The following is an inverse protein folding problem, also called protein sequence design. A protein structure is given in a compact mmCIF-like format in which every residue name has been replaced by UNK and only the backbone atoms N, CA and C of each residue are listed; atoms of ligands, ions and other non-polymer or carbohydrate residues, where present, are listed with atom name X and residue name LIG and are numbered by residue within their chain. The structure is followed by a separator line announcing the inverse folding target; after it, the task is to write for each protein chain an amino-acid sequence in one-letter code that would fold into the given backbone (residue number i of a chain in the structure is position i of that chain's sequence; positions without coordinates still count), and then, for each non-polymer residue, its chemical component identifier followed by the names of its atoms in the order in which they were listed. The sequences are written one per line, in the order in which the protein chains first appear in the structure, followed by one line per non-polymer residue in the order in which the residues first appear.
data_IF_071138951241
#
_entry.id   IF_071138951241
#
_cell.length_a   1.000
_cell.length_b   1.000
_cell.length_c   1.000
_cell.angle_alpha   90.00
_cell.angle_beta   90.00
_cell.angle_gamma   90.00
#
_symmetry.space_group_name_H-M   'P 1'
#
loop_
_entity.id
_entity.type
_entity.pdbx_description
1 polymer ?
#
# COMPACT_ATOMS: atom_id res chain seq x y z
N UNK A 1 -19.92 16.64 12.04
CA UNK A 1 -19.71 15.69 11.08
C UNK A 1 -17.95 16.00 10.92
N UNK A 2 -17.28 14.80 11.07
CA UNK A 2 -16.19 14.48 11.24
C UNK A 2 -15.53 14.94 9.55
N UNK A 3 -14.26 15.77 9.60
CA UNK A 3 -13.47 15.82 8.33
C UNK A 3 -12.00 15.08 8.30
N UNK A 4 -12.03 14.64 6.97
CA UNK A 4 -10.92 13.64 6.75
C UNK A 4 -9.96 14.49 5.68
N UNK A 5 -8.44 14.73 5.38
CA UNK A 5 -7.88 14.67 4.55
C UNK A 5 -6.91 13.21 4.07
N UNK A 6 -6.96 13.08 2.68
CA UNK A 6 -6.37 11.71 2.61
C UNK A 6 -5.58 12.31 1.23
N UNK A 7 -4.45 12.13 1.59
CA UNK A 7 -3.41 12.38 0.26
C UNK A 7 -2.88 11.01 -0.32
N UNK A 8 -2.82 10.84 -1.82
CA UNK A 8 -2.92 9.60 -2.46
C UNK A 8 -4.15 9.21 -2.55
N UNK A 9 -5.15 9.90 -2.90
CA UNK A 9 -6.72 9.55 -2.08
C UNK A 9 -7.08 8.35 -3.65
N UNK A 10 -6.00 8.84 -4.91
CA UNK A 10 -6.18 7.89 -6.16
C UNK A 10 -5.46 6.93 -6.02
N UNK A 11 -4.55 6.47 -5.02
CA UNK A 11 -4.10 5.35 -5.41
C UNK A 11 -5.03 4.28 -4.64
N UNK A 12 -4.07 2.78 -4.86
CA UNK A 12 -5.38 1.83 -3.86
C UNK A 12 -5.80 2.07 -2.20
N UNK A 13 -5.11 2.41 -1.37
CA UNK A 13 -5.06 2.75 -0.04
C UNK A 13 -6.11 3.67 0.10
N UNK A 14 -5.86 4.56 -0.94
CA UNK A 14 -6.21 5.97 -0.52
C UNK A 14 -8.16 5.98 -1.19
N UNK A 15 -8.26 5.06 -1.85
CA UNK A 15 -9.69 4.87 -2.85
C UNK A 15 -10.54 4.04 -1.75
N UNK A 16 -9.94 2.77 -0.85
CA UNK A 16 -10.47 2.14 -0.36
C UNK A 16 -10.95 2.99 1.25
N UNK A 17 -9.33 3.65 1.14
CA UNK A 17 -9.79 4.44 3.04
C UNK A 17 -10.82 5.33 2.54
N UNK A 18 -11.22 5.85 1.60
CA UNK A 18 -12.13 7.15 1.00
C UNK A 18 -13.45 6.18 1.16
N UNK A 19 -13.47 5.66 1.04
CA UNK A 19 -14.83 4.20 0.74
C UNK A 19 -15.18 3.95 2.22
N UNK A 20 -14.58 3.70 3.28
CA UNK A 20 -14.39 3.32 4.26
C UNK A 20 -14.71 4.71 5.06
N UNK A 21 -13.93 6.10 5.04
CA UNK A 21 -14.38 7.06 5.92
C UNK A 21 -15.75 7.54 5.41
N UNK A 22 -16.33 7.59 3.97
CA UNK A 22 -17.71 8.18 3.33
C UNK A 22 -19.14 6.66 3.87
N UNK A 23 -18.26 5.74 4.19
CA UNK A 23 -19.33 4.84 4.51
C UNK A 23 -19.49 5.39 6.72
N UNK A 24 -18.63 6.21 7.02
CA UNK A 24 -18.64 6.19 8.36
C UNK A 24 -19.08 7.54 9.11
N UNK A 25 -19.41 8.17 7.13
CA UNK A 25 -20.05 9.76 7.81
C UNK A 25 -19.40 11.11 7.89
N UNK A 26 -18.12 10.44 7.23
CA UNK A 26 -16.69 11.89 7.02
C UNK A 26 -17.39 12.38 5.74
N UNK A 27 -16.63 14.00 6.10
CA UNK A 27 -16.62 14.56 4.83
C UNK A 27 -15.13 14.77 4.43
N UNK A 28 -14.97 13.76 3.36
CA UNK A 28 -13.78 13.38 2.60
C UNK A 28 -13.32 14.51 1.85
N UNK A 29 -12.15 14.63 2.09
CA UNK A 29 -11.11 15.67 1.15
C UNK A 29 -9.79 14.60 0.65
N UNK A 30 -10.00 14.42 -0.75
CA UNK A 30 -9.08 14.12 -1.61
C UNK A 30 -7.63 14.86 -1.74
N UNK A 31 -6.69 14.80 -1.58
CA UNK A 31 -5.41 15.99 -2.01
C UNK A 31 -4.95 14.58 -2.87
N UNK A 32 -4.27 15.34 -4.36
CA UNK A 32 -4.04 15.10 -5.42
C UNK A 32 -2.77 16.51 -5.61
N UNK A 33 -1.72 16.18 -6.27
CA UNK A 33 -1.18 17.11 -7.05
C UNK A 33 -1.52 17.67 -8.05
N UNK A 34 -1.97 19.25 -8.53
CA UNK A 34 -2.69 19.77 -9.32
C UNK A 34 -2.22 19.04 -11.05
N UNK A 35 -3.25 18.07 -11.84
CA UNK A 35 -2.93 17.43 -12.82
C UNK A 35 -3.34 18.11 -14.22
N UNK A 36 -3.38 18.18 -15.05
CA UNK A 36 -4.09 18.62 -16.42
C UNK A 36 -5.69 17.46 -16.71
N UNK A 37 -5.10 15.66 -16.17
CA UNK A 37 -5.89 14.94 -16.45
C UNK A 37 -6.32 14.42 -15.24
N UNK A 38 -7.73 14.03 -15.39
CA UNK A 38 -8.31 13.19 -14.12
C UNK A 38 -8.23 12.08 -14.59
N UNK A 39 -7.26 11.37 -13.51
CA UNK A 39 -7.36 9.63 -13.05
C UNK A 39 -7.99 9.45 -11.94
N UNK A 40 -9.36 8.75 -12.03
CA UNK A 40 -10.00 8.52 -10.67
C UNK A 40 -10.19 7.11 -11.02
N UNK A 41 -10.28 6.49 -11.98
CA UNK A 41 -10.66 5.06 -12.28
C UNK A 41 -10.48 4.35 -11.50
N UNK A 42 -9.71 4.35 -10.20
CA UNK A 42 -9.71 3.42 -8.79
C UNK A 42 -11.40 4.24 -7.89
N UNK A 43 -11.52 5.14 -7.98
CA UNK A 43 -12.50 6.15 -7.13
C UNK A 43 -13.78 5.38 -8.06
N UNK A 44 -13.71 5.55 -9.35
CA UNK A 44 -15.17 5.65 -10.45
C UNK A 44 -15.87 4.12 -10.33
N UNK A 45 -14.74 3.20 -10.31
CA UNK A 45 -14.37 2.11 -10.12
C UNK A 45 -15.47 1.77 -8.73
N UNK A 46 -15.11 2.02 -7.40
CA UNK A 46 -15.76 2.43 -6.08
C UNK A 46 -17.04 2.94 -5.91
N UNK A 47 -17.36 3.91 -7.16
CA UNK A 47 -18.50 4.70 -7.24
C UNK A 47 -18.82 5.61 -6.12
N UNK A 48 -17.23 6.62 -6.13
CA UNK A 48 -17.75 7.30 -4.52
C UNK A 48 -16.92 8.59 -5.22
N UNK A 49 -16.64 8.88 -6.66
CA UNK A 49 -15.64 10.01 -7.16
C UNK A 49 -16.21 11.27 -6.55
N UNK A 50 -17.65 11.38 -6.67
CA UNK A 50 -18.62 12.26 -6.48
C UNK A 50 -18.66 12.84 -5.34
N UNK A 51 -18.61 11.53 -4.68
CA UNK A 51 -18.48 12.16 -3.02
C UNK A 51 -17.43 13.00 -2.30
N UNK A 52 -16.16 13.05 -3.04
CA UNK A 52 -14.88 13.36 -2.52
C UNK A 52 -15.05 14.64 -3.32
N UNK A 53 -14.80 15.52 -2.37
CA UNK A 53 -14.34 16.62 -2.38
C UNK A 53 -12.65 17.27 -2.84
N UNK A 54 -12.16 16.76 -4.12
CA UNK A 54 -10.76 17.41 -4.24
C UNK A 54 -10.14 18.76 -3.75
N UNK A 55 -8.94 18.65 -3.58
CA UNK A 55 -8.23 19.81 -3.08
C UNK A 55 -6.55 19.64 -3.39
N UNK A 56 -6.18 20.29 -4.13
CA UNK A 56 -4.65 20.57 -4.58
C UNK A 56 -3.27 20.71 -3.35
N UNK A 57 -2.52 19.65 -2.76
CA UNK A 57 -1.29 19.67 -2.32
C UNK A 57 -0.29 19.26 -2.76
N UNK A 58 0.70 19.52 -2.98
CA UNK A 58 2.13 19.56 -2.84
C UNK A 58 2.86 19.56 -1.94
N UNK A 59 3.26 18.46 -1.57
CA UNK A 59 3.87 17.94 -0.19
C UNK A 59 5.54 19.00 -0.41
N UNK A 60 6.09 19.09 -1.33
CA UNK A 60 7.07 19.86 -1.32
C UNK A 60 6.69 21.58 -0.84
N UNK A 61 5.56 21.93 -1.10
CA UNK A 61 4.97 23.40 -0.80
C UNK A 61 4.10 23.77 0.55
N UNK A 62 5.29 23.54 1.94
CA UNK A 62 3.92 23.71 2.94
C UNK A 62 3.43 25.25 3.20
N UNK A 63 4.17 26.14 2.26
CA UNK A 63 2.46 27.13 2.49
C UNK A 63 1.01 26.57 1.55
N UNK A 64 1.51 25.76 0.53
CA UNK A 64 0.01 25.16 -0.07
C UNK A 64 -0.57 24.02 0.71
N UNK A 65 0.37 23.15 1.37
CA UNK A 65 -0.54 22.40 2.74
C UNK A 65 -1.17 23.77 3.81
N UNK A 66 -0.60 24.69 4.38
CA UNK A 66 -1.33 25.36 5.57
C UNK A 66 -2.36 26.20 4.92
N UNK A 67 -2.51 26.46 3.62
CA UNK A 67 -3.47 27.22 3.20
C UNK A 67 -4.91 25.92 2.70
N UNK A 68 -4.88 24.88 2.23
CA UNK A 68 -5.70 23.54 2.54
C UNK A 68 -5.97 23.24 3.48
N UNK A 69 -5.21 23.27 4.35
CA UNK A 69 -5.91 23.19 6.09
C UNK A 69 -6.20 24.30 6.83
N UNK A 70 -6.30 25.33 6.59
CA UNK A 70 -6.72 26.74 6.84
C UNK A 70 -8.56 26.83 6.08
N UNK A 71 -8.45 26.42 5.20
CA UNK A 71 -9.61 25.93 4.38
C UNK A 71 -10.61 24.81 4.73
N UNK A 72 -10.01 23.74 4.82
CA UNK A 72 -11.08 22.61 5.27
C UNK A 72 -10.83 22.02 6.58
N UNK A 73 -9.73 22.87 7.80
CA UNK A 73 -9.79 22.43 8.84
C UNK A 73 -10.06 21.20 9.31
N UNK A 74 -9.58 19.87 9.14
CA UNK A 74 -9.86 18.76 9.08
C UNK A 74 -9.59 18.00 10.68
N UNK A 75 -10.37 17.25 11.10
CA UNK A 75 -10.11 16.57 12.19
C UNK A 75 -8.82 15.22 12.25
N UNK A 76 -8.76 14.74 11.06
CA UNK A 76 -7.98 13.77 10.79
C UNK A 76 -7.27 14.06 9.32
N UNK A 77 -5.84 13.62 9.17
CA UNK A 77 -5.44 13.62 8.39
C UNK A 77 -4.59 12.41 8.06
N UNK A 78 -4.57 11.79 6.80
CA UNK A 78 -4.13 10.54 6.29
C UNK A 78 -2.80 10.43 5.13
N UNK A 79 -1.41 10.58 5.66
CA UNK A 79 -0.69 10.55 4.75
C UNK A 79 -0.58 9.17 4.17
N UNK A 80 -0.87 8.98 2.50
CA UNK A 80 -0.75 7.95 1.93
C UNK A 80 -0.10 8.38 0.61
N UNK A 81 0.36 9.51 0.54
CA UNK A 81 1.13 9.83 -0.71
C UNK A 81 2.54 9.77 -0.34
N UNK A 82 2.76 8.99 -2.00
CA UNK A 82 4.20 8.21 -1.88
C UNK A 82 4.38 7.95 -3.25
N UNK A 83 6.05 7.55 -3.86
CA UNK A 83 6.49 6.98 -4.66
C UNK A 83 6.75 6.27 -4.02
N UNK A 84 5.58 4.98 -4.35
CA UNK A 84 5.89 3.77 -3.81
C UNK A 84 6.22 2.20 -4.38
N UNK A 85 6.71 2.72 -5.89
CA UNK A 85 7.25 1.30 -6.68
C UNK A 85 8.84 1.63 -6.35
N UNK A 86 8.77 0.40 -5.39
CA UNK A 86 10.90 0.44 -4.75
C UNK A 86 11.49 0.57 -5.58
N UNK A 87 10.93 -0.48 -7.06
CA UNK A 87 12.27 -0.52 -8.40
C UNK A 87 12.74 0.98 -8.79
N UNK A 88 11.71 1.57 -8.78
CA UNK A 88 11.55 3.21 -9.52
C UNK A 88 12.72 4.01 -8.49
N UNK A 89 12.62 3.27 -7.08
CA UNK A 89 13.37 4.22 -6.18
C UNK A 89 15.12 4.08 -6.70
N UNK A 90 15.36 3.20 -7.08
CA UNK A 90 17.05 2.92 -7.39
C UNK A 90 17.18 4.31 -8.81
N UNK A 91 16.02 4.03 -9.67
CA UNK A 91 16.39 5.13 -11.39
C UNK A 91 15.76 6.90 -10.46
N UNK A 92 15.02 6.84 -9.60
CA UNK A 92 14.92 8.39 -9.00
C UNK A 92 14.61 8.38 -7.54
N UNK A 93 15.73 8.22 -6.60
CA UNK A 93 16.34 7.87 -5.54
C UNK A 93 15.65 9.78 -4.70
N UNK A 94 16.01 10.63 -5.43
CA UNK A 94 15.61 12.22 -4.87
C UNK A 94 14.47 12.12 -5.07
N UNK A 95 13.78 11.98 -5.83
CA UNK A 95 12.08 12.43 -5.86
C UNK A 95 11.38 11.54 -5.21
N UNK A 96 12.16 10.47 -4.42
CA UNK A 96 11.74 9.26 -3.64
C UNK A 96 11.83 10.07 -2.40
N UNK A 97 13.17 10.61 -2.56
CA UNK A 97 13.46 11.19 -1.10
C UNK A 97 12.54 12.42 -0.52
N UNK A 98 12.51 13.23 -1.50
CA UNK A 98 11.31 14.37 -1.30
C UNK A 98 10.10 14.18 -1.31
N UNK A 99 9.50 13.21 -1.81
CA UNK A 99 8.14 13.37 -1.50
C UNK A 99 7.93 12.42 -0.26
N UNK A 100 8.98 11.09 0.02
CA UNK A 100 8.60 9.70 0.81
C UNK A 100 9.49 11.09 2.36
N UNK A 101 10.13 11.85 2.47
CA UNK A 101 10.82 12.20 3.83
C UNK A 101 10.15 13.59 3.77
N UNK A 102 10.89 14.89 3.12
CA UNK A 102 10.68 15.56 3.29
C UNK A 102 8.88 16.33 3.01
N UNK A 103 8.61 15.98 2.69
CA UNK A 103 6.61 15.94 2.12
C UNK A 103 6.74 15.23 3.12
N UNK A 104 6.79 14.63 4.20
CA UNK A 104 6.49 14.11 5.85
C UNK A 104 6.78 15.20 6.77
N UNK A 105 7.60 15.72 6.74
CA UNK A 105 8.54 17.00 7.22
C UNK A 105 7.57 18.06 6.87
N UNK A 106 7.23 18.31 6.04
CA UNK A 106 6.55 19.24 5.64
C UNK A 106 5.10 19.60 6.38
N UNK A 107 4.34 18.77 6.27
CA UNK A 107 3.26 18.01 6.44
C UNK A 107 3.03 18.50 8.32
N UNK A 108 4.18 17.36 8.85
CA UNK A 108 4.34 17.45 10.16
C UNK A 108 4.15 19.41 10.76
N UNK A 109 5.48 19.67 10.34
CA UNK A 109 5.48 21.18 10.66
C UNK A 109 4.86 21.97 10.31
N UNK A 110 3.60 21.87 9.38
CA UNK A 110 2.46 22.58 9.62
C UNK A 110 1.13 22.31 10.52
N UNK A 111 1.25 21.09 10.66
CA UNK A 111 0.35 20.65 12.11
C UNK A 111 1.39 21.17 13.30
N UNK A 112 2.13 20.79 13.77
CA UNK A 112 2.85 21.22 14.56
C UNK A 112 2.64 22.62 15.23
N UNK A 113 2.73 23.95 13.94
CA UNK A 113 2.59 25.04 14.29
C UNK A 113 1.34 25.60 14.14
N UNK A 114 0.57 25.07 13.63
CA UNK A 114 -0.93 25.75 13.32
C UNK A 114 -2.19 25.15 13.82
N UNK A 115 -1.80 23.62 13.27
CA UNK A 115 -3.11 22.39 13.76
C UNK A 115 -3.19 21.44 14.27
N UNK A 116 -2.45 21.68 15.94
CA UNK A 116 -1.99 20.45 16.70
C UNK A 116 -2.73 19.66 16.98
N UNK A 117 -4.33 19.84 16.82
CA UNK A 117 -5.78 19.27 17.65
C UNK A 117 -5.68 18.09 16.18
N UNK A 118 -5.09 17.70 15.03
CA UNK A 118 -5.12 17.12 13.94
C UNK A 118 -4.46 15.73 14.18
N UNK A 119 -5.24 14.76 13.87
CA UNK A 119 -4.87 13.49 14.58
C UNK A 119 -4.25 12.82 12.76
N UNK A 120 -2.70 12.73 12.84
CA UNK A 120 -1.77 12.59 11.77
C UNK A 120 -1.54 10.79 11.73
N UNK A 121 -2.11 10.26 10.44
CA UNK A 121 -1.77 8.99 10.26
C UNK A 121 -0.37 8.92 9.29
N UNK A 122 0.60 8.49 9.18
CA UNK A 122 1.27 8.10 8.48
C UNK A 122 1.38 6.53 7.63
N UNK A 123 1.21 6.62 6.63
CA UNK A 123 1.87 5.23 5.84
C UNK A 123 3.49 4.76 6.08
N UNK A 124 3.72 4.24 7.15
CA UNK A 124 4.92 3.33 6.76
C UNK A 124 4.88 1.59 6.12
N UNK A 125 6.06 0.98 6.06
CA UNK A 125 6.30 0.16 5.40
C UNK A 125 7.14 -1.34 5.74
N UNK A 126 7.08 -2.34 5.69
CA UNK A 126 7.33 -3.52 5.67
C UNK A 126 8.97 -3.10 5.18
N UNK A 127 8.97 -2.38 3.91
CA UNK A 127 10.16 -2.36 3.40
C UNK A 127 11.33 -2.05 4.02
N UNK A 128 11.10 -1.18 5.16
CA UNK A 128 11.60 -0.52 6.37
C UNK A 128 12.68 -1.97 6.81
N UNK A 129 12.03 -2.94 7.34
CA UNK A 129 12.92 -3.74 7.84
C UNK A 129 13.82 -4.52 6.81
N UNK A 130 13.50 -4.62 5.70
CA UNK A 130 15.05 -5.19 4.65
C UNK A 130 15.86 -6.06 4.84
N UNK A 131 16.89 -6.04 5.31
CA UNK A 131 17.68 -7.22 5.69
C UNK A 131 17.56 -7.43 7.46
N UNK A 132 16.28 -8.18 7.09
CA UNK A 132 15.95 -8.75 8.47
C UNK A 132 17.05 -9.27 9.68
N UNK A 133 16.37 -9.11 10.71
CA UNK A 133 17.18 -9.75 11.72
C UNK A 133 16.36 -10.88 12.67
N UNK A 134 15.31 -10.55 13.15
CA UNK A 134 14.41 -11.49 13.52
C UNK A 134 12.88 -11.99 12.50
N UNK A 135 12.16 -12.76 12.92
CA UNK A 135 11.13 -13.37 12.21
C UNK A 135 10.11 -13.85 12.96
N UNK A 136 8.97 -13.43 13.58
CA UNK A 136 8.20 -12.72 12.66
C UNK A 136 8.74 -10.85 12.60
N UNK A 137 8.48 -10.17 12.22
CA UNK A 137 9.10 -8.70 12.56
C UNK A 137 7.58 -7.84 13.17
N UNK A 138 8.03 -7.41 14.07
CA UNK A 138 7.33 -6.20 14.87
C UNK A 138 7.52 -4.95 15.40
N UNK A 139 7.11 -4.20 15.56
CA UNK A 139 7.35 -2.54 15.87
C UNK A 139 8.67 -2.09 16.06
N UNK A 140 9.09 -2.99 17.29
CA UNK A 140 10.77 -2.90 18.17
C UNK A 140 11.56 -3.75 17.24
N UNK A 141 11.22 -4.32 16.25
CA UNK A 141 12.39 -4.83 15.43
C UNK A 141 13.23 -4.07 14.96
N UNK A 142 14.00 -4.15 14.54
CA UNK A 142 15.58 -2.97 13.83
C UNK A 142 15.20 -3.13 12.62
N UNK A 143 14.70 -2.02 12.03
CA UNK A 143 15.08 -1.31 10.37
C UNK A 143 16.47 -1.45 9.63
N UNK A 144 16.74 -2.35 8.40
CA UNK A 144 17.75 -1.89 8.18
C UNK A 144 17.39 -2.07 6.27
N UNK A 145 16.78 -1.29 5.89
CA UNK A 145 16.28 -0.80 4.82
C UNK A 145 17.00 -1.47 3.47
N UNK A 146 16.64 -1.43 2.60
CA UNK A 146 17.82 -2.35 1.02
C UNK A 146 17.32 -1.82 -0.13
N UNK A 147 16.54 -0.47 0.11
CA UNK A 147 16.18 0.56 -1.15
C UNK A 147 16.37 1.78 -0.52
N UNK A 148 16.46 2.62 -1.24
CA UNK A 148 15.98 4.25 -1.20
C UNK A 148 14.60 4.70 -0.96
N UNK A 149 13.67 4.01 -1.43
CA UNK A 149 12.58 3.65 -0.88
C UNK A 149 11.89 3.60 0.55
N UNK A 150 12.59 1.93 0.69
CA UNK A 150 13.04 1.72 2.28
C UNK A 150 13.62 2.90 3.43
N UNK A 151 14.86 3.02 2.81
CA UNK A 151 15.57 4.66 3.32
C UNK A 151 14.77 6.15 3.63
N UNK A 152 14.01 6.19 2.92
CA UNK A 152 12.94 7.28 2.92
C UNK A 152 11.78 6.98 3.88
N UNK A 153 10.92 6.26 3.82
CA UNK A 153 9.83 5.69 4.69
C UNK A 153 10.72 5.59 5.97
N UNK A 154 11.81 5.12 6.34
CA UNK A 154 12.71 4.86 8.01
C UNK A 154 12.63 5.89 8.23
N UNK A 155 13.14 6.88 7.61
CA UNK A 155 12.65 8.48 8.36
C UNK A 155 12.08 9.45 8.79
N UNK A 156 10.87 8.85 7.64
CA UNK A 156 9.14 9.53 7.99
C UNK A 156 9.24 8.96 9.23
N UNK A 157 8.62 7.46 9.46
CA UNK A 157 8.58 6.94 10.66
C UNK A 157 9.47 6.92 11.93
N UNK A 158 10.61 7.41 12.19
CA UNK A 158 11.48 8.12 12.77
C UNK A 158 10.75 9.68 13.22
N UNK A 159 10.55 10.29 12.25
CA UNK A 159 9.99 11.11 12.17
C UNK A 159 8.89 11.76 12.93
N UNK A 160 7.55 10.47 12.41
CA UNK A 160 6.93 10.79 13.29
C UNK A 160 6.46 10.34 14.55
N UNK A 161 7.19 9.22 15.46
CA UNK A 161 7.41 8.94 16.34
C UNK A 161 7.57 10.18 17.13
N UNK A 162 9.00 11.05 16.41
CA UNK A 162 9.85 12.14 16.94
C UNK A 162 8.91 13.19 17.14
N UNK A 163 7.79 13.77 16.40
CA UNK A 163 6.99 14.29 16.79
C UNK A 163 5.90 14.14 17.30
N UNK A 164 5.71 12.74 17.46
CA UNK A 164 5.19 12.21 18.87
C UNK A 164 5.28 12.50 20.09
N UNK A 165 6.46 12.20 19.97
CA UNK A 165 7.51 12.68 21.73
C UNK A 165 7.74 13.54 21.95
N UNK A 166 8.25 15.08 20.96
CA UNK A 166 8.48 15.93 21.49
C UNK A 166 7.37 17.35 21.19
N UNK A 167 6.36 17.17 20.89
CA UNK A 167 5.70 18.38 20.36
C UNK A 167 4.20 17.41 20.69
N UNK A 168 4.11 16.30 21.62
CA UNK A 168 2.36 15.75 22.06
C UNK A 168 1.64 15.96 20.87
N UNK A 169 2.18 15.83 19.86
CA UNK A 169 1.01 15.14 18.67
C UNK A 169 0.49 14.20 18.38
N UNK A 170 -0.88 13.71 17.91
CA UNK A 170 -1.30 12.74 17.45
C UNK A 170 -0.99 12.80 16.42
N UNK A 171 -0.24 11.50 16.34
CA UNK A 171 0.83 11.23 15.15
C UNK A 171 1.14 9.26 15.60
N UNK A 172 0.32 8.89 14.59
CA UNK A 172 0.47 7.23 14.06
C UNK A 172 1.58 6.72 12.84
N UNK A 173 2.02 5.63 13.38
CA UNK A 173 2.02 5.00 11.78
C UNK A 173 1.85 3.85 11.91
N UNK A 174 1.25 3.27 10.30
CA UNK A 174 0.99 1.72 10.76
C UNK A 174 2.66 1.54 9.71
N UNK A 175 2.84 0.19 10.14
CA UNK A 175 4.00 -0.36 9.35
C UNK A 175 3.06 -1.44 8.83
N UNK A 176 2.79 -0.98 7.64
CA UNK A 176 2.57 -2.05 6.68
C UNK A 176 2.81 -3.25 5.73
N UNK A 177 2.45 -4.13 5.95
CA UNK A 177 3.24 -4.97 5.01
C UNK A 177 2.17 -5.29 3.78
N UNK A 178 2.79 -5.98 2.65
CA UNK A 178 2.28 -6.35 1.55
C UNK A 178 0.38 -6.37 1.60
N UNK A 179 -0.36 -5.51 0.84
CA UNK A 179 -1.43 -5.57 0.59
C UNK A 179 -1.62 -5.47 -0.69
N UNK A 180 -2.72 -6.08 -1.05
CA UNK A 180 -3.44 -6.10 -2.54
C UNK A 180 -4.65 -6.02 -2.35
N UNK A 181 -5.02 -5.28 -4.21
CA UNK A 181 -6.59 -5.52 -3.89
C UNK A 181 -6.89 -5.60 -5.82
N UNK A 182 -7.94 -5.74 -6.71
CA UNK A 182 -8.32 -5.31 -7.65
C UNK A 182 -7.56 -4.03 -8.36
N UNK A 183 -7.48 -3.05 -7.06
CA UNK A 183 -7.37 -1.53 -7.66
C UNK A 183 -5.33 -1.33 -7.18
N UNK A 184 -4.82 -2.35 -7.40
CA UNK A 184 -3.45 -2.69 -6.89
C UNK A 184 -2.64 -1.81 -8.71
N UNK A 185 -1.19 -1.17 -8.60
CA UNK A 185 -1.01 -1.03 -9.38
C UNK A 185 -0.17 -1.67 -10.39
N UNK A 186 -0.35 -1.77 -11.26
CA UNK A 186 -0.30 -2.85 -12.65
C UNK A 186 1.29 -3.33 -12.66
N UNK A 187 2.13 -2.51 -12.30
CA UNK A 187 3.62 -2.97 -11.82
C UNK A 187 3.86 -4.19 -11.02
N UNK A 188 3.01 -4.36 -9.70
CA UNK A 188 3.13 -5.15 -8.89
C UNK A 188 2.58 -6.17 -9.01
N UNK A 189 3.82 -7.10 -8.28
CA UNK A 189 3.96 -8.90 -9.16
C UNK A 189 2.38 -9.50 -8.84
N UNK A 190 1.77 -9.02 -7.85
CA UNK A 190 0.42 -9.67 -7.85
C UNK A 190 -0.97 -9.40 -8.70
N UNK A 191 -0.46 -8.37 -9.29
CA UNK A 191 -1.80 -7.59 -10.26
C UNK A 191 -0.61 -8.24 -11.70
N UNK A 192 0.35 -7.85 -12.03
CA UNK A 192 1.14 -8.62 -12.93
C UNK A 192 0.71 -10.12 -12.84
N UNK A 193 0.56 -11.13 -12.20
CA UNK A 193 0.14 -11.81 -12.46
C UNK A 193 -1.15 -12.12 -12.56
N UNK A 194 -2.36 -11.59 -11.76
CA UNK A 194 -3.84 -11.84 -12.25
C UNK A 194 -4.34 -11.37 -13.45
N UNK A 195 -3.91 -10.08 -13.53
CA UNK A 195 -4.36 -8.94 -14.99
C UNK A 195 -3.46 -9.75 -15.94
N UNK A 196 -2.14 -10.64 -15.82
CA UNK A 196 -1.15 -11.40 -17.43
C UNK A 196 -1.89 -12.39 -17.60
N UNK A 197 -2.33 -13.04 -16.19
CA UNK A 197 -3.33 -14.39 -16.96
C UNK A 197 -4.51 -14.41 -17.36
N UNK A 198 -5.48 -13.35 -17.12
CA UNK A 198 -6.78 -13.30 -17.84
C UNK A 198 -5.92 -12.59 -19.34
N UNK A 199 -5.19 -12.41 -19.57
CA UNK A 199 -4.35 -11.70 -20.58
C UNK A 199 -3.90 -12.98 -21.42
N UNK A 200 -3.30 -13.70 -20.64
CA UNK A 200 -2.87 -15.03 -21.27
C UNK A 200 -3.92 -15.97 -21.97
N UNK A 201 -5.16 -16.15 -21.37
CA UNK A 201 -6.21 -17.30 -21.91
C UNK A 201 -6.94 -16.63 -23.01
N UNK A 202 -6.57 -14.76 -23.55
CA UNK A 202 -6.82 -14.03 -24.58
C UNK A 202 -6.32 -14.20 -25.82
N UNK A 203 -5.06 -14.60 -25.51
CA UNK A 203 -3.89 -14.03 -26.38
C UNK A 203 -2.30 -15.63 -26.46
N UNK A 204 -2.43 -16.14 -25.43
CA UNK A 204 -1.31 -16.92 -25.35
C UNK A 204 0.10 -16.64 -24.80
N UNK A 205 -0.11 -14.88 -24.50
CA UNK A 205 1.13 -14.28 -24.12
C UNK A 205 1.74 -14.99 -22.79
N UNK A 206 2.80 -15.28 -22.50
CA UNK A 206 3.00 -15.55 -21.36
C UNK A 206 3.40 -14.36 -20.39
N UNK A 207 2.92 -14.74 -18.65
CA UNK A 207 3.59 -13.69 -18.10
C UNK A 207 4.89 -13.80 -17.38
N UNK A 208 5.57 -12.99 -17.75
CA UNK A 208 7.16 -12.97 -17.75
C UNK A 208 7.48 -12.30 -15.86
N UNK A 209 8.13 -13.28 -15.22
CA UNK A 209 8.35 -12.54 -13.67
C UNK A 209 9.83 -13.47 -13.32
N UNK A 210 10.13 -12.68 -12.09
CA UNK A 210 11.94 -12.73 -11.48
C UNK A 210 11.65 -13.85 -10.76
N UNK A 211 12.54 -13.83 -9.37
CA UNK A 211 12.46 -15.03 -8.45
C UNK A 211 10.94 -15.47 -8.19
N UNK A 212 10.98 -16.51 -8.01
CA UNK A 212 9.52 -17.23 -7.79
C UNK A 212 9.28 -17.29 -6.17
N UNK A 213 10.53 -17.73 -5.38
CA UNK A 213 10.68 -18.22 -4.25
C UNK A 213 10.57 -17.00 -3.39
N UNK A 214 10.79 -15.79 -3.69
CA UNK A 214 10.51 -14.94 -2.21
C UNK A 214 8.97 -14.78 -2.04
N UNK A 215 9.39 -14.54 -0.45
CA UNK A 215 8.34 -14.65 -0.13
C UNK A 215 7.76 -13.21 0.84
N UNK A 216 6.09 -13.39 0.62
CA UNK A 216 5.29 -12.16 1.18
C UNK A 216 4.60 -12.90 1.87
N UNK A 217 3.94 -11.36 2.85
CA UNK A 217 2.61 -11.33 3.85
C UNK A 217 2.12 -10.81 2.80
N UNK A 218 0.72 -11.52 2.19
CA UNK A 218 -0.15 -10.66 1.32
C UNK A 218 -1.54 -10.59 2.50
N UNK A 219 -1.75 -9.08 2.38
CA UNK A 219 -3.53 -8.74 2.91
C UNK A 219 -4.33 -8.14 1.68
N UNK A 220 -5.40 -7.77 2.12
CA UNK A 220 -6.39 -7.52 1.54
C UNK A 220 -6.81 -6.25 1.98
N UNK A 221 -6.19 -4.65 1.07
CA UNK A 221 -6.20 -3.36 0.92
C UNK A 221 -7.28 -3.10 1.84
N UNK A 222 -8.60 -3.74 1.80
CA UNK A 222 -9.83 -3.05 2.80
C UNK A 222 -9.51 -3.49 4.21
N UNK A 223 -8.40 -4.47 4.44
CA UNK A 223 -8.60 -5.12 5.78
C UNK A 223 -7.54 -3.90 6.66
N UNK A 224 -6.91 -3.19 5.61
CA UNK A 224 -5.46 -2.16 6.39
C UNK A 224 -6.04 -1.21 6.61
N UNK A 225 -7.02 -0.53 5.45
CA UNK A 225 -7.54 0.72 5.59
C UNK A 225 -8.23 0.89 6.95
N UNK A 226 -8.76 -0.27 7.40
CA UNK A 226 -9.59 -0.24 8.55
C UNK A 226 -8.80 0.04 9.38
N UNK A 227 -7.63 -0.58 9.68
CA UNK A 227 -5.95 -0.64 10.66
C UNK A 227 -6.43 0.69 10.92
N UNK A 228 -5.78 1.73 9.60
CA UNK A 228 -5.46 2.85 9.67
C UNK A 228 -6.57 4.11 10.31
N UNK A 229 -7.51 3.50 9.62
CA UNK A 229 -8.71 4.29 10.00
C UNK A 229 -8.92 3.88 12.58
N UNK A 230 -8.80 2.75 12.48
CA UNK A 230 -8.59 2.33 14.10
C UNK A 230 -7.74 2.97 15.14
N UNK A 231 -6.73 3.32 14.22
CA UNK A 231 -5.06 3.89 14.77
C UNK A 231 -5.91 5.39 15.57
N UNK A 232 -6.18 5.91 14.61
CA UNK A 232 -6.94 7.72 14.36
C UNK A 232 -7.82 7.51 15.71
N UNK A 233 -8.59 6.15 15.99
CA UNK A 233 -9.54 6.78 17.15
C UNK A 233 -9.29 6.10 18.76
N UNK A 234 -8.72 5.60 18.68
CA UNK A 234 -7.67 5.39 20.18
C UNK A 234 -7.53 6.70 20.78
N UNK A 235 -7.24 6.52 22.17
CA UNK A 235 -7.27 7.78 23.05
C UNK A 235 -5.75 8.09 23.02
N UNK A 236 -4.43 7.46 22.93
CA UNK A 236 -3.06 7.97 22.90
C UNK A 236 -2.76 7.06 21.64
N UNK A 237 -1.65 7.86 20.79
CA UNK A 237 -0.67 7.30 19.39
C UNK A 237 -0.44 6.66 19.95
N UNK A 238 0.03 5.63 19.05
CA UNK A 238 1.47 4.60 18.82
C UNK A 238 1.41 4.42 17.46
N UNK A 239 2.66 3.12 16.99
CA UNK A 239 2.89 2.40 16.09
C UNK A 239 2.23 0.82 15.52
N UNK A 240 1.80 0.50 14.91
CA UNK A 240 1.38 -0.90 14.36
C UNK A 240 1.56 -1.44 13.71
N UNK A 241 2.39 -2.68 13.97
CA UNK A 241 2.56 -3.79 12.33
C UNK A 241 1.27 -4.32 12.15
N UNK A 242 0.83 -4.09 10.43
CA UNK A 242 -0.34 -4.42 9.88
C UNK A 242 -0.22 -5.18 8.63
N UNK A 243 -0.20 -6.94 9.47
CA UNK A 243 -0.03 -7.86 8.22
C UNK A 243 -1.13 -9.04 8.82
N UNK A 244 -0.94 -9.94 7.83
CA UNK A 244 -1.68 -11.48 8.32
C UNK A 244 -1.36 -12.27 9.15
N UNK A 245 0.46 -12.42 8.97
CA UNK A 245 0.87 -12.92 9.80
C UNK A 245 1.35 -14.41 9.16
N UNK A 246 1.06 -14.84 8.00
CA UNK A 246 1.08 -15.53 6.98
C UNK A 246 2.24 -15.35 5.87
N UNK A 247 2.93 -16.10 5.39
CA UNK A 247 3.73 -15.37 4.54
C UNK A 247 3.65 -16.44 3.38
N UNK A 248 3.19 -16.20 1.56
CA UNK A 248 3.40 -17.22 0.64
C UNK A 248 4.68 -17.14 -0.39
N UNK A 249 4.91 -17.88 -1.05
CA UNK A 249 6.02 -17.70 -2.02
C UNK A 249 4.96 -16.88 -3.72
N UNK A 250 5.98 -16.12 -4.34
CA UNK A 250 5.21 -15.97 -5.49
C UNK A 250 4.67 -17.35 -6.30
N UNK A 251 5.26 -18.30 -6.50
CA UNK A 251 4.85 -19.23 -6.92
C UNK A 251 3.23 -20.19 -6.46
N UNK A 252 3.10 -19.96 -4.93
CA UNK A 252 1.71 -20.28 -4.46
C UNK A 252 0.92 -19.56 -5.18
N UNK A 253 1.38 -17.96 -5.05
CA UNK A 253 0.48 -17.19 -5.40
C UNK A 253 0.01 -17.50 -7.05
N UNK A 254 0.97 -17.83 -7.71
CA UNK A 254 0.90 -18.38 -9.04
C UNK A 254 -0.36 -19.98 -9.07
N UNK A 255 -0.01 -20.12 -8.45
CA UNK A 255 -0.81 -21.77 -8.29
C UNK A 255 -2.16 -21.54 -8.06
N UNK A 256 -2.61 -20.92 -6.66
CA UNK A 256 -4.07 -20.42 -6.81
C UNK A 256 -4.22 -19.32 -7.50
N UNK A 257 -3.80 -18.49 -8.44
CA UNK A 257 -4.39 -18.33 -9.49
C UNK A 257 -4.82 -18.83 -10.33
N UNK A 258 -4.15 -19.83 -11.25
CA UNK A 258 -4.48 -20.92 -12.42
C UNK A 258 -5.14 -22.10 -11.98
N UNK A 259 -5.25 -22.29 -10.38
CA UNK A 259 -6.76 -23.01 -9.97
C UNK A 259 -7.66 -22.14 -9.79
N UNK A 260 -7.79 -20.92 -9.66
CA UNK A 260 -9.18 -19.86 -9.36
C UNK A 260 -9.75 -19.71 -11.16
N UNK A 261 -8.65 -19.39 -12.05
CA UNK A 261 -8.96 -19.62 -13.30
C UNK A 261 -9.39 -21.13 -14.13
N UNK A 262 -9.25 -21.80 -13.67
CA UNK A 262 -9.43 -23.70 -13.76
C UNK A 262 -8.22 -24.23 -14.74
N UNK A 263 -7.58 -23.48 -14.52
CA UNK A 263 -6.00 -23.94 -15.94
C UNK A 263 -5.84 -24.66 -15.81
N UNK A 264 -5.73 -25.85 -16.28
CA UNK A 264 -4.92 -26.93 -16.47
C UNK A 264 -3.30 -27.00 -16.80
N UNK A 265 -2.46 -27.23 -16.02
CA UNK A 265 -1.16 -26.90 -16.40
C UNK A 265 -0.26 -27.75 -15.48
N UNK A 266 1.16 -27.69 -15.97
CA UNK A 266 2.29 -28.86 -15.71
C UNK A 266 3.29 -27.36 -15.16
N UNK A 267 4.19 -27.90 -14.12
CA UNK A 267 5.38 -26.73 -14.35
C UNK A 267 6.83 -27.86 -14.21
N UNK A 268 7.66 -27.07 -14.68
CA UNK A 268 8.98 -27.63 -15.11
C UNK A 268 10.25 -26.29 -14.21
N UNK A 269 10.17 -26.61 -12.47
CA UNK A 269 10.91 -25.32 -11.85
C UNK A 269 10.17 -24.57 -11.97
N UNK A 270 10.44 -23.36 -12.33
CA UNK A 270 9.78 -22.15 -11.96
C UNK A 270 9.28 -21.83 -13.40
N UNK A 271 8.94 -22.65 -14.66
CA UNK A 271 8.62 -22.38 -15.84
C UNK A 271 7.02 -23.04 -15.73
N UNK A 272 5.77 -22.73 -15.70
CA UNK A 272 4.44 -23.01 -15.77
C UNK A 272 4.20 -23.18 -17.43
N UNK A 273 3.32 -24.66 -18.00
CA UNK A 273 2.82 -24.61 -19.46
C UNK A 273 1.64 -25.29 -19.24
N UNK A 274 1.02 -25.17 -20.28
CA UNK A 274 -0.30 -25.47 -20.41
C UNK A 274 0.05 -27.04 -20.67
N UNK A 275 -1.47 -27.79 -21.33
CA UNK A 275 -1.30 -29.50 -22.05
C UNK A 275 -0.66 -29.70 -23.37
N UNK A 276 -0.47 -28.16 -24.03
CA UNK A 276 0.07 -28.21 -25.44
C UNK A 276 1.36 -27.94 -25.38
N UNK A 277 2.32 -27.82 -23.98
CA UNK A 277 3.64 -27.15 -23.40
C UNK A 277 3.84 -25.93 -23.94
N UNK A 278 2.82 -24.87 -24.38
CA UNK A 278 2.97 -23.61 -24.39
C UNK A 278 3.14 -22.54 -23.01
N UNK A 279 4.05 -22.06 -22.72
CA UNK A 279 4.31 -21.16 -21.82
C UNK A 279 3.12 -20.19 -21.08
N UNK A 280 2.64 -20.41 -19.57
CA UNK A 280 1.67 -19.37 -19.14
C UNK A 280 3.08 -18.86 -18.05
N UNK A 281 3.52 -19.13 -17.23
CA UNK A 281 4.34 -18.21 -16.54
C UNK A 281 6.04 -19.06 -17.17
N UNK A 282 6.80 -17.40 -17.35
CA UNK A 282 8.03 -17.81 -17.50
C UNK A 282 9.15 -16.98 -17.11
N UNK A 283 10.03 -17.32 -16.30
CA UNK A 283 11.40 -16.08 -15.69
C UNK A 283 12.03 -15.41 -16.45
N UNK A 284 12.41 -14.56 -16.13
CA UNK A 284 12.70 -13.36 -16.99
C UNK A 284 14.14 -12.63 -15.86
N UNK A 285 15.02 -12.92 -15.92
CA UNK A 285 16.44 -12.03 -15.27
C UNK A 285 16.45 -11.05 -15.04
N UNK A 286 15.63 -10.09 -15.64
CA UNK A 286 15.41 -8.48 -16.21
C UNK A 286 14.71 -8.34 -14.70
N UNK A 287 14.04 -8.86 -14.24
CA UNK A 287 12.95 -8.51 -13.13
C UNK A 287 13.15 -8.93 -11.96
N UNK A 288 14.58 -9.54 -11.97
CA UNK A 288 15.52 -9.68 -10.74
C UNK A 288 15.56 -8.39 -9.98
N UNK A 289 15.50 -7.87 -8.60
CA UNK A 289 16.04 -6.92 -8.04
C UNK A 289 17.59 -7.10 -7.83
N UNK A 290 18.56 -5.69 -7.66
CA UNK A 290 19.54 -5.70 -7.06
C UNK A 290 20.23 -5.94 -5.63
N UNK A 291 18.97 -5.88 -4.97
CA UNK A 291 18.84 -6.40 -3.51
C UNK A 291 17.63 -6.51 -2.85
N UNK A 292 17.41 -7.81 -3.46
CA UNK A 292 15.98 -8.70 -3.13
C UNK A 292 16.00 -8.44 -1.26
N UNK A 293 14.77 -8.52 -0.79
CA UNK A 293 14.28 -8.97 0.50
C UNK A 293 13.39 -10.26 0.49
N UNK A 294 14.13 -11.38 0.98
CA UNK A 294 13.70 -12.85 0.90
C UNK A 294 12.61 -13.36 1.74
N UNK A 295 12.29 -12.49 2.95
CA UNK A 295 11.39 -12.38 3.42
C UNK A 295 10.84 -11.75 4.56
N UNK A 296 9.36 -11.52 4.38
CA UNK A 296 8.96 -10.47 4.81
C UNK A 296 7.54 -10.98 5.55
N UNK A 297 7.34 -11.25 6.99
CA UNK A 297 6.01 -11.83 7.85
C UNK A 297 5.75 -10.89 9.14
N UNK A 298 5.15 -10.44 9.14
CA UNK A 298 4.60 -9.57 10.32
C UNK A 298 3.69 -10.18 11.66
N UNK A 299 4.22 -9.49 12.59
CA UNK A 299 3.65 -10.37 14.11
C UNK A 299 2.60 -9.18 14.01
N UNK A 300 1.29 -9.11 13.82
CA UNK A 300 0.00 -8.38 13.89
C UNK A 300 -0.37 -8.51 15.56
N UNK A 301 0.18 -8.86 16.58
CA UNK A 301 0.09 -9.39 17.80
C UNK A 301 -1.01 -8.27 18.87
N UNK A 302 -0.07 -6.48 18.63
CA UNK A 302 -0.28 -5.58 18.96
C UNK A 302 -1.37 -4.58 18.51
N UNK A 303 -1.68 -4.85 16.85
CA UNK A 303 -2.97 -4.51 16.34
C UNK A 303 -4.05 -5.80 16.69
N UNK A 304 -3.96 -6.22 16.64
CA UNK A 304 -5.30 -7.66 17.44
C UNK A 304 -5.68 -7.14 18.76
N UNK A 305 -4.46 -6.73 19.85
CA UNK A 305 -4.76 -6.44 21.31
C UNK A 305 -5.14 -4.99 21.00
N UNK A 306 -4.45 -4.42 20.47
CA UNK A 306 -5.02 -2.50 21.19
C UNK A 306 -6.26 -2.24 20.20
N UNK A 307 -6.08 -2.63 18.49
CA UNK A 307 -7.37 -1.94 18.14
C UNK A 307 -8.04 -2.64 17.76
N UNK A 308 -8.36 -4.48 18.23
CA UNK A 308 -8.85 -5.23 18.34
C UNK A 308 -9.42 -5.46 16.56
N UNK A 309 -8.17 -5.41 15.67
CA UNK A 309 -7.97 -5.53 14.10
C UNK A 309 -7.86 -6.69 13.59
N UNK A 310 -8.75 -7.48 13.05
CA UNK A 310 -8.00 -8.80 12.20
C UNK A 310 -8.23 -8.24 10.96
N UNK A 311 -7.71 -9.22 10.25
CA UNK A 311 -7.82 -9.58 8.42
C UNK A 311 -9.04 -10.36 8.34
N UNK A 312 -9.99 -9.48 7.54
CA UNK A 312 -11.46 -10.74 6.86
C UNK A 312 -11.10 -11.45 6.13
N UNK A 313 -9.73 -10.94 5.15
CA UNK A 313 -9.44 -11.60 3.88
C UNK A 313 -8.48 -12.55 4.30
N UNK A 314 -8.32 -13.62 3.39
CA UNK A 314 -7.03 -14.85 3.02
C UNK A 314 -6.75 -14.74 1.62
N UNK A 315 -5.83 -15.53 1.00
CA UNK A 315 -5.28 -15.25 0.19
C UNK A 315 -6.05 -16.22 -1.03
N UNK A 316 -6.83 -16.97 -0.57
CA UNK A 316 -7.60 -17.21 -1.35
C UNK A 316 -8.99 -16.00 -1.91
N UNK A 317 -9.34 -15.57 -0.87
CA UNK A 317 -9.98 -14.56 -1.02
C UNK A 317 -9.98 -13.42 -1.60
N UNK A 318 -8.85 -12.82 -1.48
CA UNK A 318 -7.60 -12.16 -2.36
C UNK A 318 -7.82 -12.09 -3.59
N UNK A 319 -7.14 -13.62 -3.98
CA UNK A 319 -6.98 -13.94 -5.70
C UNK A 319 -8.28 -14.13 -6.47
N UNK A 320 -9.55 -13.87 -5.51
CA UNK A 320 -10.71 -14.72 -6.22
C UNK A 320 -11.30 -13.19 -6.36
N UNK A 321 -11.19 -12.12 -5.62
CA UNK A 321 -11.55 -10.89 -6.06
C UNK A 321 -10.71 -10.22 -7.05
N UNK A 322 -9.25 -10.16 -7.37
CA UNK A 322 -8.42 -9.87 -8.28
C UNK A 322 -8.74 -10.34 -9.43
N UNK A 323 -8.65 -11.89 -9.34
CA UNK A 323 -8.89 -12.36 -11.21
C UNK A 323 -10.71 -12.04 -11.17
N UNK A 324 -11.92 -11.99 -10.84
CA UNK A 324 -12.91 -11.56 -10.62
C UNK A 324 -13.01 -10.03 -11.68
N UNK A 325 -12.43 -8.98 -10.66
CA UNK A 325 -11.94 -7.62 -11.34
C UNK A 325 -11.83 -7.60 -12.71
N UNK A 326 -10.80 -8.70 -12.89
CA UNK A 326 -9.48 -8.73 -14.16
C UNK A 326 -10.37 -9.22 -15.57
N UNK A 327 -10.63 -10.66 -14.95
CA UNK A 327 -11.77 -10.63 -16.30
C UNK A 327 -13.06 -9.87 -16.21
N UNK A 328 -13.72 -9.13 -14.90
CA UNK A 328 -14.72 -7.87 -16.08
C UNK A 328 -13.85 -7.08 -16.79
N UNK A 329 -12.88 -6.56 -16.28
CA UNK A 329 -12.12 -5.54 -17.22
C UNK A 329 -11.65 -5.77 -18.66
N UNK A 330 -11.10 -6.92 -18.33
CA UNK A 330 -9.86 -7.41 -20.01
C UNK A 330 -10.52 -8.80 -20.55
N UNK A 331 -11.15 -9.64 -19.75
CA UNK A 331 -12.24 -10.73 -20.05
C UNK A 331 -12.82 -10.86 -21.52
N UNK A 332 -13.13 -9.63 -21.75
CA UNK A 332 -14.23 -9.53 -23.08
C UNK A 332 -13.34 -9.67 -24.27
#
# INVERSE_FOLDING_TARGET
MKKAIITGVTGQDGGYLAKLLLSKGYKVYGAQRRNTGKRYWRLDELGITDQIEFVDIDLGEPYNIEKVLDKVQPDEFYNLAAQSFVGLSFEQPQVTTITNSLGVLNILEVIRNKYPKIKFYQASTSEMYGKVTETPQKETTRFHPRSPYGCAKAYSHYLTINYRESYDLFACSGILFNHESPMRGEEFVTRKITKGLVHWLKNGKPVELGNLDSKRDWGHAEDYVEAMWLMLQQDTPDDYVIATGKTHTIKDFIVKCLDELEITYFNEGDEFRDNHGNFIIKTNPKFVRPAEVDLLIGDPMKAREKLLWKPKHNLDSLIKDMIQADLKRYGK
#
